data_IF_687451115603
#
_entry.id   IF_687451115603
#
_cell.length_a   1.000
_cell.length_b   1.000
_cell.length_c   1.000
_cell.angle_alpha   90.00
_cell.angle_beta   90.00
_cell.angle_gamma   90.00
#
_symmetry.space_group_name_H-M   'P 1'
#
loop_
_entity.id
_entity.type
_entity.pdbx_description
1 polymer ?
#
# COMPACT_ATOMS: atom_id res chain seq x y z
N UNK A 1 6.84 -4.15 3.90
CA UNK A 1 6.24 -3.05 2.63
C UNK A 1 6.54 -1.68 2.72
N UNK A 2 7.59 -0.88 3.81
CA UNK A 2 8.22 0.26 4.02
C UNK A 2 8.85 0.37 2.72
N UNK A 3 9.79 -0.69 1.65
CA UNK A 3 10.41 -0.39 0.81
C UNK A 3 9.34 0.11 -0.61
N UNK A 4 8.22 -0.34 -0.66
CA UNK A 4 7.33 -0.43 -1.92
C UNK A 4 6.78 0.90 -1.39
N UNK A 5 6.28 1.30 -0.42
CA UNK A 5 5.84 2.26 -0.05
C UNK A 5 6.85 3.65 -0.16
N UNK A 6 8.50 3.24 -0.18
CA UNK A 6 8.96 4.40 -0.30
C UNK A 6 9.06 4.66 -1.90
N UNK A 7 9.13 3.41 -2.42
CA UNK A 7 9.52 3.59 -4.13
C UNK A 7 8.45 4.42 -4.53
N UNK A 8 6.97 4.20 -4.17
CA UNK A 8 5.83 5.36 -4.37
C UNK A 8 6.04 6.50 -4.01
N UNK A 9 6.48 6.88 -3.07
CA UNK A 9 6.69 8.25 -2.45
C UNK A 9 7.80 9.02 -3.13
N UNK A 10 8.52 8.25 -3.72
CA UNK A 10 9.68 8.74 -4.13
C UNK A 10 9.76 8.79 -5.81
N UNK A 11 8.29 8.03 -6.62
CA UNK A 11 8.13 8.40 -7.82
C UNK A 11 7.30 9.75 -7.92
N UNK A 12 6.61 9.55 -6.60
CA UNK A 12 5.54 10.58 -6.86
C UNK A 12 6.43 12.35 -6.66
N UNK A 13 7.50 12.00 -5.88
CA UNK A 13 8.32 13.78 -5.83
C UNK A 13 8.84 13.76 -7.21
N UNK A 14 9.40 12.93 -8.23
CA UNK A 14 9.61 12.85 -8.93
C UNK A 14 8.75 14.08 -10.04
N UNK A 15 7.51 14.10 -9.75
CA UNK A 15 6.90 14.93 -10.87
C UNK A 15 5.85 15.96 -9.82
N UNK A 16 6.14 15.85 -8.41
CA UNK A 16 6.22 17.01 -7.53
C UNK A 16 4.45 16.97 -6.99
N UNK A 17 4.19 15.89 -6.74
CA UNK A 17 3.02 15.05 -6.62
C UNK A 17 2.56 14.55 -5.17
N UNK A 18 3.67 14.44 -4.38
CA UNK A 18 3.93 13.71 -2.98
C UNK A 18 2.67 13.92 -2.33
N UNK A 19 2.48 15.22 -2.13
CA UNK A 19 1.21 15.57 -1.67
C UNK A 19 -0.33 14.77 -1.75
N UNK A 20 -0.13 14.55 -2.75
CA UNK A 20 -1.47 13.56 -2.75
C UNK A 20 -1.20 12.02 -1.79
N UNK A 21 -0.19 11.68 -1.77
CA UNK A 21 0.19 10.51 -1.27
C UNK A 21 -0.09 10.50 0.47
N UNK A 22 -0.15 12.12 1.01
CA UNK A 22 -0.10 12.06 2.51
C UNK A 22 -1.20 11.65 3.21
N UNK A 23 -1.18 10.69 3.78
CA UNK A 23 -1.97 9.59 4.48
C UNK A 23 -2.86 8.73 3.76
N UNK A 24 -2.56 8.64 2.43
CA UNK A 24 -3.13 7.81 1.76
C UNK A 24 -2.98 6.16 1.90
N UNK A 25 -3.86 5.37 1.85
CA UNK A 25 -3.23 3.75 2.42
C UNK A 25 -2.40 3.71 0.65
N UNK A 26 -1.09 3.12 0.97
CA UNK A 26 -0.51 2.91 -0.07
C UNK A 26 0.04 1.52 -0.54
N UNK A 27 -0.44 0.63 0.82
CA UNK A 27 -0.27 -0.76 0.45
C UNK A 27 -0.82 -1.60 1.75
N UNK A 28 -0.98 -2.61 1.36
CA UNK A 28 -1.63 -3.97 2.91
C UNK A 28 -0.69 -4.93 2.70
N UNK A 29 -0.25 -5.57 3.89
CA UNK A 29 -0.04 -6.61 4.62
C UNK A 29 -0.41 -7.81 5.07
N UNK A 30 -0.29 -9.03 5.00
CA UNK A 30 -0.81 -9.98 5.28
C UNK A 30 -0.59 -10.49 5.66
N UNK A 31 -0.33 -11.45 7.02
CA UNK A 31 0.49 -12.31 7.78
C UNK A 31 -0.81 -13.38 8.51
N UNK A 32 0.02 -14.73 8.36
CA UNK A 32 -0.85 -16.07 9.13
C UNK A 32 -0.01 -16.67 9.57
N UNK A 33 -0.10 -17.14 11.00
CA UNK A 33 0.28 -18.07 11.33
C UNK A 33 -1.11 -19.62 11.68
N UNK A 34 -0.58 -19.95 12.63
CA UNK A 34 -1.50 -21.73 12.50
C UNK A 34 -3.11 -21.72 13.00
N UNK A 35 -3.72 -20.43 13.46
CA UNK A 35 -4.98 -20.02 13.70
C UNK A 35 -4.94 -18.45 13.61
N UNK A 36 -4.18 -17.60 13.56
CA UNK A 36 -4.55 -16.26 13.38
C UNK A 36 -4.09 -15.50 12.32
N UNK A 37 -4.90 -14.55 11.85
CA UNK A 37 -4.51 -13.78 10.62
C UNK A 37 -4.36 -12.29 11.65
N UNK A 38 -3.50 -11.47 10.89
CA UNK A 38 -3.06 -9.84 10.71
C UNK A 38 -3.15 -9.37 9.64
N UNK A 39 -3.91 -8.28 9.46
CA UNK A 39 -4.11 -7.13 8.40
C UNK A 39 -3.73 -6.28 8.84
N UNK A 40 -2.53 -5.17 7.90
CA UNK A 40 -1.73 -4.15 7.94
C UNK A 40 -2.45 -2.83 6.93
N UNK A 41 -2.59 -1.45 6.69
CA UNK A 41 -2.14 -0.98 6.26
C UNK A 41 -0.97 -0.47 6.19
N UNK A 42 -0.21 0.43 5.13
CA UNK A 42 0.86 1.27 5.07
C UNK A 42 1.10 2.48 4.34
N UNK A 43 0.88 3.69 5.17
CA UNK A 43 0.31 4.83 4.66
C UNK A 43 1.80 5.69 4.79
N UNK A 44 2.06 7.00 4.51
CA UNK A 44 2.89 7.88 4.62
C UNK A 44 2.93 9.10 5.17
N UNK A 45 3.30 9.87 6.15
CA UNK A 45 2.89 11.07 6.63
C UNK A 45 4.32 12.18 5.86
N UNK A 46 4.05 12.72 4.95
CA UNK A 46 4.82 14.22 4.13
C UNK A 46 4.55 15.06 5.04
N UNK A 47 5.43 15.71 4.95
CA UNK A 47 6.27 17.06 5.69
C UNK A 47 7.36 17.46 5.15
N UNK A 48 7.31 18.64 3.46
CA UNK A 48 8.21 18.91 2.93
C UNK A 48 8.89 17.63 2.24
N UNK A 49 10.61 17.35 2.30
CA UNK A 49 11.29 16.47 2.38
C UNK A 49 11.21 15.25 3.33
N UNK A 50 10.46 15.54 4.69
CA UNK A 50 10.66 14.17 4.99
C UNK A 50 9.29 13.55 4.84
N UNK A 51 9.36 12.40 5.27
CA UNK A 51 8.85 11.42 4.66
C UNK A 51 8.71 10.03 6.08
N UNK A 52 7.57 9.95 6.79
CA UNK A 52 7.83 8.78 7.59
C UNK A 52 6.49 7.71 7.28
N UNK A 53 7.06 6.72 7.80
CA UNK A 53 5.93 5.23 6.92
C UNK A 53 5.63 5.01 8.35
N UNK A 54 3.76 4.66 8.36
CA UNK A 54 3.35 4.09 9.40
C UNK A 54 2.83 2.70 9.40
N UNK A 55 2.62 1.89 9.93
CA UNK A 55 1.55 0.88 10.00
C UNK A 55 0.37 0.95 10.59
N UNK A 56 -0.87 0.64 9.92
CA UNK A 56 -1.91 0.64 10.70
C UNK A 56 -3.03 -0.71 11.02
N UNK A 57 -2.63 -1.41 12.28
CA UNK A 57 -3.32 -2.67 12.20
C UNK A 57 -5.36 -2.27 11.54
N UNK A 58 -5.59 -3.15 10.40
CA UNK A 58 -7.03 -2.96 10.00
C UNK A 58 -7.43 -4.39 11.00
N UNK A 59 -7.11 -5.21 10.96
CA UNK A 59 -7.60 -6.52 11.72
C UNK A 59 -6.96 -7.34 12.11
N UNK A 60 -6.94 -8.19 13.13
CA UNK A 60 -6.56 -9.48 13.82
C UNK A 60 -7.51 -10.13 14.06
N UNK A 61 -7.39 -11.58 14.14
CA UNK A 61 -8.68 -12.26 14.20
C UNK A 61 -8.47 -13.66 14.32
N UNK A 62 -8.56 -14.69 14.64
CA UNK A 62 -8.30 -16.00 14.59
C UNK A 62 -9.15 -16.58 13.63
N UNK A 63 -8.91 -17.66 12.35
CA UNK A 63 -9.62 -18.11 11.76
C UNK A 63 -10.24 -19.42 11.58
N UNK A 64 -10.16 -20.19 12.93
CA UNK A 64 -10.36 -21.74 13.70
C UNK A 64 -11.43 -21.28 14.43
N UNK A 65 -11.51 -19.85 15.19
CA UNK A 65 -12.70 -19.37 16.33
C UNK A 65 -14.11 -19.80 15.85
N UNK A 66 -15.18 -20.45 16.48
CA UNK A 66 -16.34 -19.80 15.93
C UNK A 66 -16.46 -21.07 14.56
N UNK A 67 -16.12 -22.38 14.58
CA UNK A 67 -15.98 -23.63 13.66
C UNK A 67 -15.82 -22.99 12.42
N UNK A 68 -14.92 -21.77 12.12
CA UNK A 68 -14.37 -21.12 11.09
C UNK A 68 -15.30 -20.05 10.36
N UNK A 69 -16.21 -19.64 11.19
CA UNK A 69 -17.07 -18.39 10.68
C UNK A 69 -16.91 -17.47 9.96
N UNK A 70 -15.34 -16.70 10.23
CA UNK A 70 -14.59 -16.28 9.78
C UNK A 70 -13.39 -16.32 8.64
N UNK A 71 -13.23 -17.61 8.36
CA UNK A 71 -12.38 -18.47 7.64
C UNK A 71 -11.95 -17.68 5.81
N UNK A 72 -12.92 -16.74 5.68
CA UNK A 72 -13.53 -16.25 3.98
C UNK A 72 -12.84 -15.05 3.96
N UNK A 73 -13.03 -14.03 5.46
CA UNK A 73 -12.69 -12.69 5.17
C UNK A 73 -11.35 -12.40 4.68
N UNK A 74 -10.34 -12.59 5.23
CA UNK A 74 -9.16 -12.77 4.26
C UNK A 74 -9.17 -12.75 2.50
N UNK A 75 -9.70 -14.15 2.24
CA UNK A 75 -10.06 -14.13 1.05
C UNK A 75 -10.74 -13.22 0.27
N UNK A 76 -11.87 -12.67 1.11
CA UNK A 76 -12.72 -11.54 0.59
C UNK A 76 -11.98 -10.44 0.25
N UNK A 77 -11.10 -9.87 1.51
CA UNK A 77 -10.08 -8.88 1.89
C UNK A 77 -9.71 -8.28 0.51
N UNK A 78 -8.50 -9.79 0.40
CA UNK A 78 -7.26 -9.90 -1.05
C UNK A 78 -8.17 -9.48 -2.10
N UNK A 79 -9.27 -10.25 -2.53
CA UNK A 79 -10.21 -10.38 -3.25
C UNK A 79 -10.07 -8.52 -3.82
N UNK A 80 -10.95 -8.17 -3.19
CA UNK A 80 -11.52 -6.85 -3.25
C UNK A 80 -10.27 -5.49 -3.18
N UNK A 81 -8.62 -5.97 -2.79
CA UNK A 81 -7.86 -5.50 -2.99
C UNK A 81 -7.44 -5.33 -4.52
N UNK A 82 -7.36 -6.57 -4.87
CA UNK A 82 -6.81 -6.77 -6.62
C UNK A 82 -8.06 -6.17 -7.05
N UNK A 83 -8.94 -6.28 -7.05
CA UNK A 83 -10.14 -6.44 -8.16
C UNK A 83 -11.16 -4.97 -8.02
N UNK A 84 -11.31 -4.23 -6.80
CA UNK A 84 -11.33 -2.48 -6.59
C UNK A 84 -10.42 -1.49 -6.53
N UNK A 85 -9.62 -1.65 -5.42
CA UNK A 85 -8.69 -0.69 -4.59
C UNK A 85 -7.19 -0.93 -5.77
N UNK A 86 -6.98 -1.82 -6.20
CA UNK A 86 -5.73 -2.05 -7.51
C UNK A 86 -5.68 -1.46 -8.99
N UNK A 87 -6.93 -1.48 -9.19
CA UNK A 87 -7.67 -1.08 -10.00
C UNK A 87 -6.97 0.92 -10.36
N UNK A 88 -7.77 1.27 -9.50
CA UNK A 88 -7.79 2.89 -9.20
C UNK A 88 -6.31 2.74 -8.89
N UNK A 89 -6.01 1.98 -7.77
CA UNK A 89 -4.04 2.20 -7.24
C UNK A 89 -3.19 2.35 -8.46
N UNK A 90 -3.47 1.22 -9.49
CA UNK A 90 -2.89 1.55 -11.18
C UNK A 90 -2.81 2.55 -11.93
N UNK A 91 -4.03 3.54 -11.77
CA UNK A 91 -4.50 3.99 -12.76
C UNK A 91 -3.74 5.55 -12.54
N UNK A 92 -3.39 5.55 -11.05
CA UNK A 92 -2.81 6.64 -10.55
C UNK A 92 -1.40 6.62 -10.45
N UNK A 93 -0.50 5.78 -10.65
CA UNK A 93 0.98 5.47 -10.76
C UNK A 93 0.92 5.40 -11.97
N UNK A 94 0.56 4.75 -12.85
CA UNK A 94 0.12 5.12 -14.51
C UNK A 94 0.10 6.65 -14.94
N UNK A 95 -0.84 7.77 -14.50
CA UNK A 95 -0.80 9.05 -14.41
C UNK A 95 0.62 9.64 -14.01
N UNK A 96 1.40 9.05 -12.90
CA UNK A 96 2.34 9.58 -12.15
C UNK A 96 4.17 9.62 -13.13
N UNK A 97 3.48 8.07 -13.68
CA UNK A 97 4.91 7.61 -15.05
C UNK A 97 4.59 8.48 -15.91
N UNK A 98 3.54 8.53 -16.68
CA UNK A 98 3.29 9.52 -17.78
C UNK A 98 3.64 10.99 -17.86
N UNK A 99 3.65 11.59 -16.62
CA UNK A 99 4.07 12.96 -15.85
C UNK A 99 5.74 12.62 -16.10
N UNK A 100 6.39 11.89 -16.42
CA UNK A 100 7.81 11.86 -15.75
C UNK A 100 8.76 13.03 -16.83
N UNK A 101 9.84 13.58 -16.84
CA UNK A 101 10.43 14.32 -17.62
C UNK A 101 11.43 12.76 -18.47
N UNK A 102 11.17 12.97 -19.91
CA UNK A 102 11.85 12.43 -21.02
C UNK A 102 13.27 11.68 -20.67
N UNK A 103 14.16 13.22 -19.86
CA UNK A 103 15.65 13.00 -19.57
C UNK A 103 16.16 12.53 -18.47
N UNK A 104 14.66 11.81 -17.33
CA UNK A 104 14.73 11.46 -16.32
C UNK A 104 16.31 10.02 -16.27
N UNK A 105 17.01 10.46 -15.95
CA UNK A 105 18.23 9.19 -15.20
C UNK A 105 17.51 8.90 -13.53
N UNK A 106 17.39 7.66 -13.69
CA UNK A 106 16.74 7.07 -12.44
C UNK A 106 18.31 6.86 -11.25
N UNK A 107 19.67 7.32 -11.98
CA UNK A 107 20.98 6.90 -11.17
C UNK A 107 21.15 5.43 -10.72
N UNK A 108 20.30 4.44 -11.39
CA UNK A 108 20.46 2.78 -10.84
C UNK A 108 21.85 2.17 -11.62
N UNK A 109 22.75 2.19 -10.30
CA UNK A 109 23.96 1.86 -10.42
C UNK A 109 23.65 0.00 -9.86
#
# INVERSE_FOLDING_TARGET
MILVVRGIVELFRLVKREKELHREILAFSISYNHCTVRIYSHYPIIDGKKTIFYRYPIREFSFTELDGKEKWIVYKFTKNVYDIWMLTYLKRICSVIDDLPPDLDFEVS
#
